data_IF_505121224146
#
_entry.id   IF_505121224146
#
_cell.length_a   1.000
_cell.length_b   1.000
_cell.length_c   1.000
_cell.angle_alpha   90.00
_cell.angle_beta   90.00
_cell.angle_gamma   90.00
#
_symmetry.space_group_name_H-M   'P 1'
#
loop_
_entity.id
_entity.type
_entity.pdbx_description
1 polymer ?
#
# COMPACT_ATOMS: atom_id res chain seq x y z
N UNK A 1 13.07 19.70 -9.45
CA UNK A 1 12.33 18.43 -8.67
C UNK A 1 12.86 17.95 -7.75
N UNK A 2 12.15 17.82 -6.41
CA UNK A 2 12.30 17.08 -5.35
C UNK A 2 11.60 15.70 -5.40
N UNK A 3 12.56 14.71 -3.92
CA UNK A 3 12.07 13.54 -4.35
C UNK A 3 11.38 13.20 -2.42
N UNK A 4 10.38 13.22 -3.17
CA UNK A 4 9.20 12.65 -1.95
C UNK A 4 8.60 10.84 -1.10
N UNK A 5 8.75 10.86 -0.13
CA UNK A 5 8.38 9.79 0.18
C UNK A 5 6.91 9.66 0.58
N UNK A 6 6.37 8.84 -0.21
CA UNK A 6 4.88 8.34 -0.21
C UNK A 6 4.17 6.99 0.04
N UNK A 7 3.34 6.50 0.38
CA UNK A 7 2.97 5.45 1.59
C UNK A 7 0.56 5.73 1.30
N UNK A 8 0.43 5.06 0.00
CA UNK A 8 -0.95 5.44 -0.54
C UNK A 8 -1.68 5.16 0.01
N UNK A 9 -1.07 3.75 1.11
CA UNK A 9 -2.78 3.08 1.14
C UNK A 9 -2.56 2.71 3.08
N UNK A 10 -3.03 3.69 3.79
CA UNK A 10 -3.18 3.80 4.98
C UNK A 10 -4.51 3.03 5.65
N UNK A 11 -4.80 2.62 6.18
CA UNK A 11 -6.35 2.43 6.45
C UNK A 11 -6.51 3.25 8.47
N UNK A 12 -7.92 3.64 8.23
CA UNK A 12 -8.46 4.30 10.15
C UNK A 12 -8.64 2.78 10.72
N UNK A 13 -8.89 2.48 12.02
CA UNK A 13 -8.71 1.89 12.33
C UNK A 13 -10.28 1.88 13.34
N UNK A 14 -10.41 2.99 13.85
CA UNK A 14 -11.28 3.50 14.73
C UNK A 14 -11.28 5.16 14.42
N UNK A 15 -12.07 5.67 15.12
CA UNK A 15 -12.38 6.99 15.06
C UNK A 15 -12.33 8.11 16.22
N UNK A 16 -12.36 9.25 16.26
CA UNK A 16 -11.79 9.95 17.52
C UNK A 16 -12.79 9.90 18.87
N UNK A 17 -14.07 9.50 18.35
CA UNK A 17 -15.22 9.19 19.20
C UNK A 17 -15.34 7.40 20.00
N UNK A 18 -14.62 6.94 18.67
CA UNK A 18 -14.84 5.26 18.64
C UNK A 18 -15.01 4.44 18.17
N UNK A 19 -15.93 5.21 16.84
CA UNK A 19 -16.17 4.01 15.90
C UNK A 19 -15.44 3.41 15.35
N UNK A 20 -15.51 2.09 15.02
CA UNK A 20 -15.02 1.63 14.51
C UNK A 20 -14.72 1.86 12.20
N UNK A 21 -14.03 1.82 12.20
CA UNK A 21 -13.77 2.21 10.24
C UNK A 21 -13.33 0.72 9.66
N UNK A 22 -12.39 0.75 9.57
CA UNK A 22 -11.12 -0.48 9.20
C UNK A 22 -11.30 -1.73 10.85
N UNK A 23 -12.49 -2.95 10.95
CA UNK A 23 -12.62 -3.58 11.92
C UNK A 23 -11.12 -4.65 12.22
N UNK A 24 -10.59 -4.69 11.01
CA UNK A 24 -8.98 -5.45 10.83
C UNK A 24 -8.03 -4.07 11.18
N UNK A 25 -8.37 -3.26 11.44
CA UNK A 25 -7.30 -2.09 11.80
C UNK A 25 -7.07 -2.28 13.35
N UNK A 26 -6.21 -1.42 13.90
CA UNK A 26 -5.27 -0.87 15.31
C UNK A 26 -6.69 0.14 15.41
N UNK A 27 -7.68 -0.22 16.37
CA UNK A 27 -8.18 1.16 17.16
C UNK A 27 -7.64 2.82 17.49
N UNK A 28 -6.31 2.44 17.08
CA UNK A 28 -5.29 3.01 17.53
C UNK A 28 -5.06 4.11 16.53
N UNK A 29 -5.27 3.22 15.20
CA UNK A 29 -5.15 4.14 14.00
C UNK A 29 -6.60 4.75 13.76
N UNK A 30 -6.29 6.26 14.43
CA UNK A 30 -7.23 6.96 14.15
C UNK A 30 -6.31 8.36 13.00
N UNK A 31 -7.59 9.42 12.93
CA UNK A 31 -7.03 10.51 11.33
C UNK A 31 -5.64 11.33 12.16
N UNK A 32 -5.81 12.00 12.85
CA UNK A 32 -4.61 12.69 14.17
C UNK A 32 -3.41 12.08 14.03
N UNK A 33 -3.57 10.61 14.81
CA UNK A 33 -2.65 9.53 15.47
C UNK A 33 -1.82 9.42 13.93
N UNK A 34 -2.39 8.93 13.01
CA UNK A 34 -1.32 8.43 11.87
C UNK A 34 -0.54 9.85 10.98
N UNK A 35 -1.66 10.87 11.38
CA UNK A 35 -0.95 12.02 10.43
C UNK A 35 0.27 12.85 11.62
N UNK A 36 -0.04 12.48 12.94
CA UNK A 36 1.09 12.48 14.11
C UNK A 36 2.20 11.46 13.86
N UNK A 37 2.12 10.66 13.45
CA UNK A 37 3.59 9.17 13.38
C UNK A 37 3.80 9.07 12.31
N UNK A 38 3.11 10.09 10.85
CA UNK A 38 3.91 9.84 9.36
C UNK A 38 4.23 11.32 9.14
N UNK A 39 4.33 12.80 10.03
CA UNK A 39 4.70 13.91 10.33
C UNK A 39 5.97 13.24 10.93
N UNK A 40 6.40 12.88 12.31
CA UNK A 40 7.07 12.64 13.02
C UNK A 40 8.07 12.13 13.06
N UNK A 41 7.61 10.62 13.24
CA UNK A 41 8.51 9.43 13.51
C UNK A 41 8.74 8.59 12.22
N UNK A 42 7.52 8.60 11.47
CA UNK A 42 7.90 7.84 9.83
C UNK A 42 8.95 8.71 8.43
N UNK A 43 8.21 10.07 8.87
CA UNK A 43 9.37 10.87 8.05
C UNK A 43 8.59 10.61 6.02
N UNK A 44 7.21 10.87 6.40
CA UNK A 44 6.21 10.28 4.92
C UNK A 44 6.20 11.72 4.77
N UNK A 45 6.41 11.91 3.39
CA UNK A 45 6.29 13.61 2.64
C UNK A 45 4.71 13.84 2.77
N UNK A 46 4.16 12.34 2.11
CA UNK A 46 2.65 12.21 1.07
C UNK A 46 2.50 11.16 1.99
N UNK A 47 0.55 10.95 2.08
CA UNK A 47 0.26 9.73 2.63
C UNK A 47 -0.84 9.70 2.09
N UNK A 48 -1.71 8.60 1.84
CA UNK A 48 -2.96 8.52 1.30
C UNK A 48 -4.11 7.84 2.10
N UNK A 49 -4.89 7.87 2.98
CA UNK A 49 -5.58 7.19 4.14
C UNK A 49 -6.60 6.97 3.08
N UNK A 50 -7.08 5.40 3.43
CA UNK A 50 -8.15 5.06 1.77
C UNK A 50 -9.32 5.06 2.72
N UNK A 51 -9.69 5.77 4.40
CA UNK A 51 -10.72 5.74 4.53
C UNK A 51 -11.18 6.85 4.67
N UNK A 52 -11.28 7.81 4.12
CA UNK A 52 -11.54 9.58 3.96
C UNK A 52 -12.85 9.82 3.75
N UNK A 53 -13.38 8.86 2.90
CA UNK A 53 -14.71 8.61 2.93
C UNK A 53 -15.46 8.56 4.32
N UNK A 54 -15.07 8.08 5.26
CA UNK A 54 -16.10 7.77 6.43
C UNK A 54 -16.53 9.50 7.06
N UNK A 55 -17.82 9.01 7.36
CA UNK A 55 -18.30 10.37 8.08
C UNK A 55 -17.15 11.46 9.53
N UNK A 56 -17.20 10.02 10.19
CA UNK A 56 -16.87 10.66 11.71
C UNK A 56 -15.14 11.00 11.17
N UNK A 57 -14.62 10.76 10.03
CA UNK A 57 -13.01 10.62 10.11
C UNK A 57 -13.41 12.12 9.28
N UNK A 58 -14.15 12.59 8.54
CA UNK A 58 -14.29 14.12 7.41
C UNK A 58 -14.66 14.85 8.83
N UNK A 59 -15.65 14.63 9.77
CA UNK A 59 -15.97 15.55 11.16
C UNK A 59 -14.40 16.27 11.79
N UNK A 60 -13.50 14.70 12.37
CA UNK A 60 -12.37 15.09 12.80
C UNK A 60 -11.72 16.06 11.90
N UNK A 61 -11.39 15.72 10.75
CA UNK A 61 -10.46 16.39 9.27
C UNK A 61 -11.01 18.24 9.56
N UNK A 62 -12.38 18.53 9.19
CA UNK A 62 -13.17 19.30 9.49
C UNK A 62 -12.83 20.32 10.65
N UNK A 63 -12.44 19.68 11.78
CA UNK A 63 -12.67 20.00 13.24
C UNK A 63 -10.79 20.63 12.94
N UNK A 64 -10.04 19.64 12.31
CA UNK A 64 -8.39 20.23 12.25
C UNK A 64 -8.40 21.31 11.01
N UNK A 65 -9.29 21.59 9.86
CA UNK A 65 -9.22 22.39 9.32
C UNK A 65 -9.48 24.11 9.91
N UNK A 66 -10.53 23.48 10.35
CA UNK A 66 -11.12 24.65 11.64
C UNK A 66 -10.31 25.30 12.79
N UNK A 67 -10.01 23.95 13.56
CA UNK A 67 -8.63 24.82 14.16
C UNK A 67 -7.00 25.42 13.56
N UNK A 68 -7.06 25.26 12.48
CA UNK A 68 -5.87 25.97 11.89
C UNK A 68 -4.82 25.11 12.29
N UNK A 69 -4.91 23.73 12.55
CA UNK A 69 -4.12 22.40 12.79
C UNK A 69 -3.44 21.84 11.20
N UNK A 70 -4.40 21.96 10.28
CA UNK A 70 -4.54 21.42 8.87
C UNK A 70 -5.19 22.88 7.95
N UNK A 71 -4.65 22.70 6.85
CA UNK A 71 -4.25 22.97 5.77
C UNK A 71 -4.89 22.80 4.37
N UNK A 72 -5.94 22.96 3.70
CA UNK A 72 -6.69 22.51 2.58
C UNK A 72 -5.48 22.97 1.44
N UNK A 73 -4.38 22.42 0.87
CA UNK A 73 -3.53 22.95 -0.31
C UNK A 73 -4.67 23.37 -2.00
N UNK A 74 -4.05 24.26 -2.00
CA UNK A 74 -5.07 24.87 -3.49
C UNK A 74 -4.61 23.71 -4.41
N UNK A 75 -3.66 23.19 -4.81
CA UNK A 75 -3.92 22.21 -6.01
C UNK A 75 -4.40 20.70 -5.16
N UNK A 76 -4.73 20.60 -4.13
CA UNK A 76 -5.58 19.62 -3.59
C UNK A 76 -4.32 18.52 -2.58
N UNK A 77 -5.26 17.75 -1.79
CA UNK A 77 -4.46 17.74 -0.28
C UNK A 77 -4.49 18.46 0.74
N UNK A 78 -4.63 17.84 1.83
CA UNK A 78 -4.48 18.45 2.77
C UNK A 78 -3.19 18.36 3.53
N UNK A 79 -2.43 19.67 3.64
CA UNK A 79 -1.71 19.58 4.47
C UNK A 79 -1.37 19.74 6.24
N UNK A 80 -0.81 18.86 6.85
CA UNK A 80 -0.36 19.00 8.91
C UNK A 80 1.27 18.21 8.83
N UNK A 81 1.21 19.31 9.57
CA UNK A 81 2.96 19.80 9.64
C UNK A 81 3.30 19.64 8.72
N UNK A 82 4.53 18.17 8.88
CA UNK A 82 5.37 18.29 7.73
C UNK A 82 4.63 17.50 6.39
N UNK A 83 3.39 16.46 6.96
CA UNK A 83 2.77 15.76 5.68
C UNK A 83 1.97 16.42 5.03
N UNK A 84 2.06 15.73 3.40
CA UNK A 84 0.51 16.31 2.93
C UNK A 84 -0.40 15.07 2.88
N UNK A 85 -1.73 15.04 2.84
CA UNK A 85 -2.24 14.03 2.98
C UNK A 85 -3.52 13.83 1.59
N UNK A 86 -3.39 12.92 1.03
CA UNK A 86 -3.99 13.07 -0.36
C UNK A 86 -5.70 11.98 0.13
N UNK A 87 -6.45 12.59 -0.07
CA UNK A 87 -7.71 11.53 0.26
C UNK A 87 -8.24 10.40 -0.01
N UNK A 88 -8.16 9.63 0.02
CA UNK A 88 -8.36 7.90 -0.20
C UNK A 88 -9.83 7.34 0.14
N UNK A 89 -9.90 6.23 -0.23
CA UNK A 89 -11.14 5.33 -0.21
C UNK A 89 -10.63 3.98 -0.79
N UNK A 90 -10.77 3.03 -0.02
CA UNK A 90 -10.76 1.70 -0.80
C UNK A 90 -12.05 1.01 -0.54
N UNK A 91 -12.42 0.33 -1.75
CA UNK A 91 -13.88 0.11 -1.80
C UNK A 91 -13.88 -1.57 -2.35
N UNK A 92 -15.03 -2.65 -2.64
CA UNK A 92 -14.96 -3.59 -3.55
C UNK A 92 -15.97 -3.65 -3.78
N UNK A 93 -15.66 -3.78 -5.44
CA UNK A 93 -16.93 -4.16 -6.60
C UNK A 93 -16.92 -5.60 -6.79
N UNK A 94 -17.72 -6.36 -6.98
CA UNK A 94 -18.01 -7.79 -7.59
C UNK A 94 -19.11 -7.43 -8.84
N UNK A 95 -18.19 -7.85 -10.07
CA UNK A 95 -18.71 -8.14 -11.13
C UNK A 95 -19.34 -9.79 -11.12
N UNK A 96 -20.91 -9.01 -11.67
CA UNK A 96 -21.57 -10.62 -12.15
C UNK A 96 -20.18 -11.48 -12.68
N UNK A 97 -20.44 -12.81 -12.12
CA UNK A 97 -20.01 -14.40 -12.29
C UNK A 97 -18.82 -14.28 -11.78
N UNK A 98 -18.20 -13.20 -11.65
CA UNK A 98 -16.07 -12.82 -10.90
C UNK A 98 -16.17 -13.43 -9.65
N UNK A 99 -15.35 -13.29 -9.19
CA UNK A 99 -14.73 -12.73 -7.61
C UNK A 99 -14.71 -11.14 -7.51
N UNK A 100 -14.38 -10.83 -6.22
CA UNK A 100 -14.59 -9.54 -5.59
C UNK A 100 -13.02 -8.94 -6.28
N UNK A 101 -12.90 -7.77 -6.32
CA UNK A 101 -11.80 -6.75 -6.06
C UNK A 101 -11.86 -5.47 -5.03
N UNK A 102 -10.52 -5.00 -4.93
CA UNK A 102 -10.44 -3.74 -3.93
C UNK A 102 -9.97 -2.60 -4.94
N UNK A 103 -10.45 -1.97 -5.07
CA UNK A 103 -9.82 -0.13 -5.68
C UNK A 103 -9.58 0.77 -4.38
N UNK A 104 -8.84 1.51 -4.84
CA UNK A 104 -8.21 2.85 -3.93
C UNK A 104 -9.15 3.67 -5.27
N UNK A 105 -9.70 4.90 -4.24
CA UNK A 105 -10.04 5.89 -5.18
C UNK A 105 -9.65 7.16 -4.50
N UNK A 106 -8.88 8.21 -5.09
CA UNK A 106 -8.51 9.36 -4.34
C UNK A 106 -8.63 10.38 -5.32
N UNK A 107 -9.19 11.70 -4.27
CA UNK A 107 -9.79 12.27 -4.21
C UNK A 107 -9.06 14.02 -4.04
N UNK A 108 -9.26 14.95 -5.01
CA UNK A 108 -8.16 16.34 -4.96
C UNK A 108 -8.63 17.09 -3.43
N UNK A 109 -9.61 17.17 -3.15
CA UNK A 109 -10.24 18.08 -2.04
C UNK A 109 -11.54 17.81 -1.04
N UNK A 110 -11.53 17.77 0.08
CA UNK A 110 -12.61 17.52 1.19
C UNK A 110 -13.99 17.35 0.90
N UNK A 111 -14.32 18.60 -0.56
CA UNK A 111 -15.58 18.74 -1.00
C UNK A 111 -15.48 17.78 -2.18
N UNK A 112 -14.75 17.01 -2.47
CA UNK A 112 -15.07 16.30 -4.10
C UNK A 112 -14.98 14.79 -2.84
N UNK A 113 -14.85 14.41 -2.11
CA UNK A 113 -14.70 13.51 -0.94
C UNK A 113 -15.79 13.50 -0.46
N UNK A 114 -16.58 14.37 0.37
CA UNK A 114 -17.42 14.47 0.55
C UNK A 114 -19.10 14.48 -0.45
N UNK A 115 -18.89 14.47 -1.96
CA UNK A 115 -19.89 14.24 -2.65
C UNK A 115 -19.57 12.41 -3.03
N UNK A 116 -18.30 12.14 -3.20
CA UNK A 116 -18.05 10.83 -2.79
C UNK A 116 -18.59 9.85 -1.71
N UNK A 117 -18.61 10.37 -0.11
CA UNK A 117 -19.32 9.83 0.30
C UNK A 117 -20.58 9.64 0.22
N UNK A 118 -21.44 10.67 -0.19
CA UNK A 118 -23.06 10.61 -0.76
C UNK A 118 -23.61 9.79 -1.62
N UNK A 119 -22.31 9.51 -2.85
CA UNK A 119 -22.28 8.37 -3.75
C UNK A 119 -22.28 6.92 -3.29
N UNK A 120 -21.43 6.33 -2.49
CA UNK A 120 -21.09 5.82 -1.64
C UNK A 120 -22.73 5.31 -0.64
N UNK A 121 -22.80 6.34 0.12
CA UNK A 121 -23.87 6.29 1.05
C UNK A 121 -25.32 5.58 0.60
N UNK A 122 -24.98 5.62 -0.72
CA UNK A 122 -26.64 5.21 -1.72
C UNK A 122 -26.32 3.63 -1.99
N UNK A 123 -25.21 2.92 -2.14
CA UNK A 123 -24.49 2.09 -2.66
C UNK A 123 -24.18 1.19 -1.93
N UNK A 124 -23.43 1.29 -0.56
CA UNK A 124 -23.13 0.51 0.40
C UNK A 124 -23.87 0.43 1.39
N UNK A 125 -23.99 -0.48 2.71
CA UNK A 125 -24.56 -0.76 3.66
C UNK A 125 -24.36 -0.08 4.99
N UNK A 126 -23.10 0.46 5.15
CA UNK A 126 -22.51 1.86 6.20
C UNK A 126 -21.66 1.97 5.71
N UNK A 127 -21.73 3.45 4.84
CA UNK A 127 -20.72 4.27 4.63
C UNK A 127 -19.78 4.52 5.86
N UNK A 128 -19.68 4.68 6.93
CA UNK A 128 -18.77 4.71 7.85
C UNK A 128 -17.78 3.74 8.07
N UNK A 129 -17.58 2.32 7.81
CA UNK A 129 -17.19 1.55 7.20
C UNK A 129 -16.22 1.42 6.09
N UNK A 130 -14.88 1.13 6.05
CA UNK A 130 -13.85 0.49 5.17
C UNK A 130 -14.09 -0.46 3.88
N UNK A 131 -13.68 -0.63 3.32
CA UNK A 131 -13.88 -1.43 2.23
C UNK A 131 -14.72 -2.18 2.15
N UNK A 132 -16.07 -1.64 1.97
CA UNK A 132 -17.37 -1.99 1.59
C UNK A 132 -17.57 -2.34 0.32
N UNK A 133 -18.81 -3.75 0.31
CA UNK A 133 -19.03 -4.00 -1.02
C UNK A 133 -19.72 -2.72 -1.24
N UNK A 134 -19.80 -1.92 -2.66
CA UNK A 134 -20.45 -1.23 -3.37
C UNK A 134 -21.34 -1.78 -4.35
N UNK A 135 -22.87 -1.54 -4.78
CA UNK A 135 -23.73 -1.94 -5.35
C UNK A 135 -23.68 -1.11 -6.91
N UNK A 136 -22.41 -1.32 -7.12
CA UNK A 136 -22.72 -0.87 -8.54
C UNK A 136 -21.31 -1.66 -9.48
N UNK A 137 -21.02 -1.63 -10.42
CA UNK A 137 -20.22 -1.57 -11.83
C UNK A 137 -19.04 -1.33 -11.40
N UNK A 138 -18.26 -1.62 -12.22
CA UNK A 138 -16.52 -0.77 -12.57
C UNK A 138 -16.64 0.30 -13.73
N UNK A 139 -17.60 0.19 -14.57
CA UNK A 139 -17.55 1.37 -15.48
C UNK A 139 -18.51 2.50 -15.16
N UNK A 140 -19.40 2.31 -13.90
CA UNK A 140 -20.15 3.54 -13.02
C UNK A 140 -18.96 3.86 -11.65
N UNK A 141 -18.03 3.11 -11.72
CA UNK A 141 -17.13 3.65 -10.71
C UNK A 141 -16.27 4.41 -11.35
N UNK A 142 -15.69 4.05 -12.62
CA UNK A 142 -14.50 4.82 -13.17
C UNK A 142 -15.31 6.58 -13.84
N UNK A 143 -16.87 6.61 -13.90
CA UNK A 143 -17.05 7.42 -14.54
C UNK A 143 -17.76 8.64 -13.21
N UNK A 144 -17.78 7.67 -12.33
CA UNK A 144 -17.92 8.47 -10.83
C UNK A 144 -16.84 9.19 -10.46
N UNK A 145 -15.58 8.67 -10.78
CA UNK A 145 -14.34 9.02 -10.27
C UNK A 145 -13.94 10.42 -11.01
N UNK A 146 -13.87 9.62 -12.46
CA UNK A 146 -13.31 11.02 -13.31
C UNK A 146 -14.06 12.39 -13.27
N UNK A 147 -16.00 12.10 -13.30
CA UNK A 147 -16.20 13.41 -12.66
C UNK A 147 -16.11 14.16 -11.40
N UNK A 148 -15.36 13.60 -10.81
CA UNK A 148 -14.76 14.26 -9.83
C UNK A 148 -13.78 14.38 -9.40
N UNK A 149 -12.53 13.84 -10.80
CA UNK A 149 -11.16 14.69 -10.56
C UNK A 149 -10.42 13.70 -9.87
N UNK A 150 -10.86 12.63 -9.76
CA UNK A 150 -10.29 11.46 -8.82
C UNK A 150 -9.17 10.91 -9.94
N UNK A 151 -8.58 9.60 -9.03
CA UNK A 151 -8.12 8.61 -9.52
C UNK A 151 -8.13 7.51 -9.20
N UNK A 152 -8.66 6.44 -10.08
CA UNK A 152 -8.76 5.37 -9.63
C UNK A 152 -7.90 4.23 -9.69
N UNK A 153 -6.91 3.52 -9.00
CA UNK A 153 -5.66 2.49 -8.67
C UNK A 153 -6.44 1.20 -8.51
N UNK A 154 -6.35 0.01 -9.35
CA UNK A 154 -7.01 -1.43 -8.49
C UNK A 154 -5.47 -1.83 -7.18
N UNK A 155 -6.61 -2.02 -6.00
CA UNK A 155 -5.50 -2.39 -5.08
C UNK A 155 -5.09 -3.97 -5.32
N UNK A 156 -3.51 -3.78 -4.49
CA UNK A 156 -3.01 -5.09 -3.70
C UNK A 156 -3.69 -6.40 -5.36
N UNK A 157 -2.88 -6.09 -6.43
CA UNK A 157 -3.94 -6.83 -7.72
C UNK A 157 -3.31 -8.21 -7.31
N UNK A 158 -2.34 -8.86 -7.20
CA UNK A 158 -1.97 -9.87 -7.01
C UNK A 158 -2.66 -11.22 -6.00
N UNK A 159 -2.86 -10.61 -4.83
CA UNK A 159 -3.66 -11.05 -3.66
C UNK A 159 -4.65 -12.36 -3.99
N UNK A 160 -4.64 -13.86 -3.48
CA UNK A 160 -6.07 -14.23 -3.82
C UNK A 160 -7.43 -13.89 -3.22
N UNK A 161 -7.10 -12.81 -2.42
CA UNK A 161 -8.40 -12.84 -1.78
C UNK A 161 -8.64 -10.87 -2.03
N UNK A 162 -9.83 -10.59 -3.18
CA UNK A 162 -9.92 -9.18 -3.66
C UNK A 162 -8.50 -8.49 -3.91
N UNK A 163 -7.62 -8.97 -4.68
CA UNK A 163 -6.94 -8.74 -5.59
C UNK A 163 -7.42 -8.75 -6.77
N UNK A 164 -7.30 -7.71 -7.80
CA UNK A 164 -8.03 -7.96 -9.39
C UNK A 164 -7.75 -9.02 -10.06
N UNK A 165 -6.08 -9.34 -10.00
CA UNK A 165 -5.88 -10.78 -10.76
C UNK A 165 -5.86 -12.26 -9.84
N UNK A 166 -5.60 -11.84 -8.72
CA UNK A 166 -5.48 -12.96 -7.75
C UNK A 166 -7.41 -13.74 -7.48
N UNK A 167 -8.31 -12.92 -7.85
CA UNK A 167 -9.58 -13.11 -7.40
C UNK A 167 -10.87 -12.88 -8.21
N UNK A 168 -10.58 -11.74 -9.83
CA UNK A 168 -11.87 -11.05 -10.57
C UNK A 168 -11.46 -11.80 -11.80
N UNK A 169 -10.43 -11.37 -12.50
CA UNK A 169 -10.02 -11.54 -13.96
C UNK A 169 -8.67 -12.03 -14.23
N UNK A 170 -8.41 -12.85 -15.57
CA UNK A 170 -7.04 -12.81 -15.85
C UNK A 170 -6.52 -11.82 -16.82
N UNK A 171 -7.36 -10.85 -17.15
CA UNK A 171 -6.91 -9.53 -17.93
C UNK A 171 -7.69 -8.41 -18.06
N UNK A 172 -7.19 -7.09 -17.43
CA UNK A 172 -7.46 -5.72 -17.17
C UNK A 172 -8.76 -5.62 -17.65
N UNK A 173 -8.61 -5.84 -19.33
CA UNK A 173 -9.55 -5.33 -20.76
C UNK A 173 -10.76 -5.81 -20.45
N UNK A 174 -10.98 -7.39 -18.97
CA UNK A 174 -11.88 -8.08 -19.53
C UNK A 174 -13.48 -7.53 -18.30
N UNK A 175 -12.68 -6.53 -17.18
CA UNK A 175 -13.49 -5.80 -16.08
C UNK A 175 -12.92 -4.00 -16.13
N UNK A 176 -12.13 -3.47 -16.70
CA UNK A 176 -11.97 -2.12 -16.60
C UNK A 176 -11.45 -1.63 -17.81
N UNK A 177 -11.64 -0.25 -18.01
CA UNK A 177 -11.28 0.27 -19.26
C UNK A 177 -9.87 0.34 -18.69
N UNK A 178 -8.75 -0.43 -19.60
CA UNK A 178 -7.17 0.18 -18.93
C UNK A 178 -6.83 1.45 -19.96
N UNK A 179 -7.46 2.34 -20.22
CA UNK A 179 -7.33 3.18 -21.42
C UNK A 179 -7.21 4.73 -19.87
N UNK A 180 -8.56 4.11 -18.89
CA UNK A 180 -8.30 5.26 -17.39
C UNK A 180 -7.64 4.66 -16.69
N UNK A 181 -7.17 3.44 -16.50
CA UNK A 181 -5.92 3.23 -15.44
C UNK A 181 -4.61 3.89 -15.35
N UNK A 182 -3.94 4.40 -14.94
CA UNK A 182 -2.29 4.93 -14.90
C UNK A 182 -1.99 4.52 -13.92
N UNK A 183 -2.22 3.54 -12.74
CA UNK A 183 -1.45 2.63 -11.92
C UNK A 183 -2.10 1.58 -11.68
N UNK A 184 -0.95 0.79 -10.91
CA UNK A 184 -1.40 -0.51 -10.16
C UNK A 184 -0.95 -0.95 -9.06
N UNK A 185 -1.67 -1.11 -7.57
CA UNK A 185 -0.40 -1.37 -6.76
C UNK A 185 -0.27 -2.73 -6.82
N UNK A 186 0.78 -3.06 -6.59
CA UNK A 186 1.80 -4.32 -6.37
C UNK A 186 1.18 -5.24 -5.40
N UNK A 187 0.88 -4.70 -4.15
CA UNK A 187 0.56 -5.40 -2.88
C UNK A 187 1.85 -6.26 -1.97
N UNK A 188 1.86 -6.69 -0.86
CA UNK A 188 2.43 -7.47 -0.17
C UNK A 188 3.50 -8.66 -0.80
N UNK A 189 3.25 -9.20 -1.78
CA UNK A 189 3.37 -10.77 -2.43
C UNK A 189 3.60 -10.80 -3.54
N UNK A 190 4.01 -9.52 -3.90
CA UNK A 190 4.69 -9.26 -5.33
C UNK A 190 5.88 -8.29 -5.72
N UNK A 191 6.69 -8.23 -6.23
CA UNK A 191 7.55 -6.97 -6.82
C UNK A 191 7.30 -6.84 -8.28
N UNK A 192 7.87 -6.00 -8.71
CA UNK A 192 8.15 -5.14 -10.09
C UNK A 192 8.46 -6.54 -11.00
N UNK A 193 9.43 -6.91 -10.55
CA UNK A 193 9.97 -8.73 -11.58
C UNK A 193 8.71 -9.21 -11.63
N UNK A 194 8.05 -9.84 -10.93
CA UNK A 194 7.10 -10.69 -10.93
C UNK A 194 5.85 -10.03 -11.87
N UNK A 195 6.20 -8.78 -11.73
CA UNK A 195 4.44 -7.66 -12.12
C UNK A 195 4.85 -7.33 -13.78
N UNK A 196 6.08 -7.24 -14.08
CA UNK A 196 6.10 -7.14 -15.60
C UNK A 196 6.26 -8.53 -16.33
N UNK A 197 6.19 -9.40 -15.43
CA UNK A 197 5.92 -10.11 -16.31
C UNK A 197 4.28 -10.42 -17.58
N UNK A 198 3.55 -9.55 -16.78
CA UNK A 198 2.34 -8.76 -17.54
C UNK A 198 2.58 -7.82 -18.27
N UNK A 199 2.59 -8.25 -19.85
CA UNK A 199 2.95 -7.05 -20.51
C UNK A 199 2.09 -6.25 -20.87
N UNK A 200 0.52 -6.46 -20.06
CA UNK A 200 -0.45 -5.30 -20.13
C UNK A 200 -0.44 -4.66 -18.47
N UNK A 201 0.25 -4.68 -18.24
CA UNK A 201 1.26 -3.69 -17.23
C UNK A 201 1.92 -2.64 -17.84
N UNK A 202 3.16 -2.86 -18.95
CA UNK A 202 4.12 -2.15 -19.04
C UNK A 202 3.83 -0.82 -19.26
N UNK A 203 2.51 -0.21 -19.26
CA UNK A 203 1.57 1.01 -19.99
C UNK A 203 1.73 1.48 -18.06
N UNK A 204 1.50 1.13 -17.17
CA UNK A 204 1.16 1.07 -16.07
C UNK A 204 2.06 1.66 -14.87
N UNK A 205 2.00 2.47 -14.38
CA UNK A 205 2.87 2.72 -12.63
C UNK A 205 2.67 1.59 -11.82
N UNK A 206 3.94 1.09 -11.36
CA UNK A 206 3.50 0.35 -10.12
C UNK A 206 3.69 1.31 -9.22
N UNK A 207 3.00 1.05 -7.97
CA UNK A 207 2.95 1.33 -6.64
C UNK A 207 2.71 0.36 -5.32
N UNK A 208 3.85 0.80 -4.28
CA UNK A 208 3.77 -0.19 -3.61
C UNK A 208 3.81 0.30 -1.96
N UNK A 209 2.28 0.20 -1.50
CA UNK A 209 2.08 0.73 -0.24
C UNK A 209 2.14 -0.35 0.90
N UNK A 210 1.39 0.51 1.81
CA UNK A 210 1.53 -0.29 3.17
C UNK A 210 0.68 -1.29 3.41
N UNK A 211 -0.83 -0.76 3.19
CA UNK A 211 -1.92 -1.85 3.31
C UNK A 211 -1.74 -1.57 5.10
N UNK A 212 -1.35 -0.39 5.77
CA UNK A 212 -1.21 -0.31 7.33
C UNK A 212 -2.27 -0.09 7.70
N UNK A 213 -2.36 -1.18 8.48
CA UNK A 213 -3.36 -1.42 9.79
C UNK A 213 -3.05 -1.40 11.41
N UNK A 214 -2.03 -0.57 11.73
CA UNK A 214 -1.32 -0.09 12.70
C UNK A 214 -0.35 0.66 12.43
N UNK A 215 -0.24 1.72 13.63
CA UNK A 215 1.17 2.64 12.98
C UNK A 215 2.58 2.55 13.11
N UNK A 216 2.74 1.50 13.88
CA UNK A 216 4.21 0.97 12.94
C UNK A 216 4.23 0.42 12.03
N UNK A 217 2.93 -0.03 11.23
CA UNK A 217 3.22 -0.53 9.60
C UNK A 217 2.97 0.46 8.60
N UNK A 218 3.50 1.76 9.11
CA UNK A 218 3.27 2.70 7.94
C UNK A 218 4.42 2.68 7.33
N UNK A 219 4.67 3.03 5.93
CA UNK A 219 5.94 3.00 5.75
C UNK A 219 6.55 1.52 5.80
N UNK A 220 5.59 0.46 5.55
CA UNK A 220 6.48 -0.85 5.52
C UNK A 220 6.96 -1.36 3.98
N UNK A 221 5.83 -0.70 3.01
CA UNK A 221 6.57 -0.52 1.72
C UNK A 221 5.74 0.83 1.47
N UNK A 222 6.28 1.63 0.70
CA UNK A 222 6.15 3.12 -0.15
C UNK A 222 6.86 3.24 -1.03
N UNK A 223 7.05 4.57 -1.66
CA UNK A 223 7.89 4.65 -3.16
C UNK A 223 8.80 6.13 -2.80
N UNK A 224 9.51 6.41 -3.32
CA UNK A 224 9.67 7.49 -3.80
C UNK A 224 9.63 7.99 -5.27
N UNK A 225 8.99 9.49 -5.23
CA UNK A 225 8.43 10.19 -6.30
C UNK A 225 8.80 11.10 -6.17
N UNK A 226 9.35 11.64 -7.38
CA UNK A 226 10.07 12.95 -7.92
C UNK A 226 8.92 13.95 -8.89
N UNK A 227 8.57 14.84 -7.65
CA UNK A 227 7.32 15.80 -7.91
C UNK A 227 8.29 17.65 -7.61
N UNK A 228 7.51 18.71 -8.24
CA UNK A 228 7.97 20.13 -8.08
C UNK A 228 7.23 20.66 -6.78
N UNK A 229 5.97 19.87 -5.97
CA UNK A 229 5.70 20.52 -4.77
C UNK A 229 4.95 19.12 -4.20
N UNK A 230 4.75 18.95 -2.71
CA UNK A 230 3.57 18.10 -2.51
C UNK A 230 2.15 18.81 -2.63
N UNK A 231 1.27 18.18 -3.58
CA UNK A 231 0.33 18.35 -3.42
C UNK A 231 -0.51 17.33 -4.40
N UNK A 232 -2.17 16.93 -4.18
CA UNK A 232 -2.80 15.80 -5.01
C UNK A 232 -2.56 16.34 -6.41
N UNK A 233 -2.51 17.60 -7.40
CA UNK A 233 -2.06 17.64 -8.65
C UNK A 233 -0.26 17.12 -9.14
N UNK A 234 0.34 17.49 -8.00
CA UNK A 234 1.71 16.84 -8.58
C UNK A 234 1.75 15.47 -8.73
N UNK A 235 0.90 15.13 -7.47
CA UNK A 235 1.29 13.41 -7.49
C UNK A 235 0.24 12.53 -8.47
N UNK A 236 -0.74 13.33 -8.95
CA UNK A 236 -1.86 12.35 -10.08
C UNK A 236 -1.00 13.12 -11.69
N UNK A 237 0.13 13.96 -11.79
CA UNK A 237 0.64 13.96 -12.85
C UNK A 237 1.80 12.71 -12.48
N UNK A 238 2.70 12.71 -11.37
CA UNK A 238 3.60 11.86 -11.22
C UNK A 238 3.27 10.66 -11.83
N UNK A 239 2.18 9.88 -11.46
CA UNK A 239 1.66 8.04 -11.46
C UNK A 239 1.01 8.50 -12.70
N UNK A 240 0.96 9.49 -13.68
CA UNK A 240 0.46 9.29 -15.08
C UNK A 240 2.18 9.80 -15.52
N UNK A 241 2.68 9.72 -15.11
CA UNK A 241 4.05 10.48 -16.00
C UNK A 241 4.82 11.32 -16.50
N UNK A 242 3.79 12.49 -16.40
CA UNK A 242 3.67 13.55 -17.05
C UNK A 242 5.06 14.94 -16.72
N UNK A 243 5.20 15.53 -17.45
CA UNK A 243 6.28 16.52 -17.09
C UNK A 243 7.42 16.19 -16.18
N UNK A 244 7.82 15.27 -16.95
CA UNK A 244 9.34 14.76 -15.55
C UNK A 244 9.10 14.23 -14.40
N UNK A 245 7.88 14.38 -13.95
CA UNK A 245 7.34 13.27 -12.26
C UNK A 245 6.86 11.98 -12.99
N UNK A 246 7.63 11.26 -11.67
CA UNK A 246 7.29 10.14 -11.74
C UNK A 246 7.61 9.58 -10.30
N UNK A 247 7.15 8.25 -10.21
CA UNK A 247 8.23 7.12 -9.27
C UNK A 247 9.45 6.69 -9.23
N UNK A 248 10.37 7.43 -8.46
CA UNK A 248 11.63 7.23 -8.80
C UNK A 248 12.38 5.57 -8.28
N UNK A 249 12.12 5.06 -7.40
CA UNK A 249 11.74 4.19 -6.92
C UNK A 249 10.78 2.94 -6.03
N UNK A 250 10.27 2.52 -5.63
CA UNK A 250 9.47 1.54 -5.34
C UNK A 250 10.43 0.87 -4.04
N UNK A 251 9.97 1.12 -3.27
CA UNK A 251 10.55 0.35 -1.67
C UNK A 251 9.72 -0.75 -1.24
N UNK A 252 10.19 -2.44 -1.12
CA UNK A 252 8.58 -3.02 -0.53
C UNK A 252 9.36 -3.97 0.22
N UNK A 253 8.46 -5.37 0.45
CA UNK A 253 9.26 -6.27 1.09
C UNK A 253 9.70 -7.73 0.21
N UNK A 254 10.57 -8.23 0.71
CA UNK A 254 11.19 -9.10 -0.33
C UNK A 254 9.69 -10.24 -0.86
N UNK A 255 9.00 -10.35 -1.67
CA UNK A 255 7.66 -11.07 -2.11
C UNK A 255 7.56 -12.06 -1.17
N UNK A 256 8.81 -13.66 -0.60
CA UNK A 256 8.90 -14.32 -0.19
C UNK A 256 8.14 -14.55 1.14
N UNK A 257 8.79 -13.21 1.94
CA UNK A 257 8.08 -13.10 2.99
C UNK A 257 6.34 -12.67 3.14
N UNK A 258 6.20 -12.53 1.94
CA UNK A 258 4.71 -12.29 1.64
C UNK A 258 3.61 -13.58 2.06
N UNK A 259 2.33 -13.53 3.09
CA UNK A 259 1.63 -14.33 3.74
C UNK A 259 0.91 -15.67 2.63
N UNK A 260 0.78 -15.20 1.49
CA UNK A 260 0.19 -15.76 0.08
C UNK A 260 1.10 -15.97 -1.19
N UNK A 261 2.59 -16.20 -0.96
CA UNK A 261 3.25 -15.96 -1.84
C UNK A 261 3.41 -17.91 -2.31
N UNK A 262 3.32 -18.62 -1.93
CA UNK A 262 3.45 -19.70 -2.19
C UNK A 262 1.94 -20.52 -1.58
N UNK A 263 1.79 -21.42 -2.54
CA UNK A 263 0.28 -22.52 -2.72
C UNK A 263 0.78 -23.31 -1.41
N UNK A 264 -0.78 -23.08 -0.11
CA UNK A 264 -0.84 -23.49 1.11
C UNK A 264 -2.15 -24.07 1.21
N UNK A 265 -1.97 -24.87 2.03
CA UNK A 265 -3.78 -25.57 2.15
C UNK A 265 -3.62 -24.54 4.04
N UNK A 266 -5.18 -24.23 3.52
CA UNK A 266 -5.87 -23.20 4.88
C UNK A 266 -5.95 -23.99 6.38
N UNK A 267 -6.34 -25.45 6.14
CA UNK A 267 -6.23 -25.98 7.05
C UNK A 267 -4.87 -26.01 8.08
N UNK A 268 -4.00 -26.92 8.10
CA UNK A 268 -2.78 -27.28 8.13
C UNK A 268 -1.62 -26.10 7.83
N UNK A 269 -1.75 -25.72 6.85
CA UNK A 269 -0.97 -24.25 6.33
C UNK A 269 0.52 -24.79 5.84
N UNK A 270 0.23 -26.46 5.51
CA UNK A 270 1.41 -26.95 4.94
C UNK A 270 1.70 -26.81 3.41
N UNK A 271 2.32 -26.62 2.83
CA UNK A 271 3.04 -26.06 1.55
C UNK A 271 3.23 -26.70 0.79
N UNK A 272 2.32 -26.40 -0.60
CA UNK A 272 1.81 -27.21 -1.64
C UNK A 272 2.43 -27.12 -2.91
N UNK A 273 2.17 -27.76 -3.66
CA UNK A 273 2.79 -27.57 -4.98
C UNK A 273 1.85 -26.28 -5.82
N UNK A 274 2.76 -25.77 -6.78
CA UNK A 274 1.82 -24.35 -7.56
C UNK A 274 0.66 -24.86 -7.90
N UNK A 275 0.44 -26.05 -8.61
CA UNK A 275 -0.92 -26.84 -9.62
C UNK A 275 -1.82 -27.88 -8.31
N UNK A 276 -1.26 -27.56 -7.34
CA UNK A 276 -2.05 -28.50 -6.42
C UNK A 276 -3.96 -27.98 -6.09
N UNK A 277 -4.32 -29.01 -6.43
CA UNK A 277 -6.37 -28.43 -6.66
C UNK A 277 -6.52 -29.54 -5.40
N UNK A 278 -7.86 -29.07 -5.32
CA UNK A 278 -8.60 -30.26 -4.55
C UNK A 278 -8.71 -29.72 -3.12
N UNK A 279 -8.29 -31.38 -2.72
CA UNK A 279 -8.21 -31.08 -0.74
C UNK A 279 -6.49 -31.54 -1.02
N UNK A 280 -6.29 -30.99 0.31
CA UNK A 280 -4.79 -31.17 1.19
C UNK A 280 -4.60 -32.31 1.09
N UNK A 281 -3.65 -32.72 0.52
CA UNK A 281 -2.78 -34.37 0.82
C UNK A 281 -2.53 -34.41 2.17
N UNK A 282 -1.94 -33.65 3.17
CA UNK A 282 -1.74 -33.76 4.02
C UNK A 282 -2.90 -33.82 5.31
N UNK A 283 -3.60 -33.48 4.92
CA UNK A 283 -5.11 -33.11 6.18
C UNK A 283 -6.65 -33.43 5.83
N UNK A 284 -6.62 -33.35 4.62
CA UNK A 284 -7.95 -33.66 3.87
C UNK A 284 -8.76 -32.63 3.46
N UNK A 285 -7.91 -30.99 4.06
CA UNK A 285 -8.78 -30.02 4.19
C UNK A 285 -9.56 -29.27 2.97
N UNK A 286 -10.57 -28.79 2.63
CA UNK A 286 -11.12 -28.90 1.17
C UNK A 286 -10.49 -27.53 0.88
N UNK A 287 -10.12 -26.69 1.50
CA UNK A 287 -9.24 -24.82 0.62
C UNK A 287 -7.97 -24.97 0.57
N UNK A 288 -7.37 -24.83 -0.80
CA UNK A 288 -5.96 -24.75 -0.96
C UNK A 288 -6.21 -23.21 -1.52
N UNK A 289 -5.30 -22.36 -0.71
CA UNK A 289 -5.06 -20.62 -1.32
C UNK A 289 -3.99 -21.12 -2.33
N UNK A 290 -4.00 -20.90 -3.98
CA UNK A 290 -3.20 -20.38 -4.83
C UNK A 290 -2.18 -19.59 -4.27
N UNK A 291 -1.06 -19.66 -4.80
CA UNK A 291 0.19 -18.87 -4.26
C UNK A 291 -0.05 -17.46 -5.23
N UNK A 292 0.36 -16.13 -4.85
CA UNK A 292 0.96 -14.99 -5.49
C UNK A 292 1.90 -15.40 -6.98
N UNK A 293 3.09 -16.35 -6.70
CA UNK A 293 4.14 -16.78 -7.52
C UNK A 293 3.10 -17.47 -8.88
N UNK A 294 2.68 -18.56 -8.22
CA UNK A 294 2.01 -19.33 -8.86
C UNK A 294 1.11 -18.68 -10.09
N UNK A 295 0.08 -17.93 -9.40
CA UNK A 295 -0.67 -17.11 -10.39
C UNK A 295 0.31 -16.19 -11.37
N UNK A 296 1.18 -15.36 -10.76
CA UNK A 296 1.91 -14.98 -11.99
C UNK A 296 1.84 -15.63 -13.08
N UNK A 297 2.65 -16.59 -12.77
CA UNK A 297 3.01 -17.80 -13.86
C UNK A 297 2.34 -18.20 -14.41
N UNK A 298 1.08 -18.53 -14.20
CA UNK A 298 -0.27 -18.69 -15.26
C UNK A 298 -0.26 -17.43 -16.00
N UNK A 299 -0.48 -16.23 -15.81
CA UNK A 299 -0.99 -15.22 -16.39
C UNK A 299 0.04 -14.53 -17.27
N UNK A 300 1.62 -15.11 -17.04
CA UNK A 300 2.81 -14.69 -17.70
C UNK A 300 3.13 -14.00 -19.01
N UNK A 301 3.01 -13.59 -19.62
CA UNK A 301 3.10 -13.33 -20.91
C UNK A 301 4.88 -12.65 -21.70
N UNK A 302 5.15 -12.85 -20.50
CA UNK A 302 6.76 -12.10 -21.06
C UNK A 302 7.62 -13.01 -19.99
N UNK A 303 9.01 -13.07 -20.32
CA UNK A 303 10.03 -13.50 -19.57
C UNK A 303 10.10 -12.69 -18.23
N UNK A 304 10.91 -13.43 -17.28
CA UNK A 304 11.48 -12.78 -16.10
C UNK A 304 12.77 -11.32 -16.92
N UNK A 305 12.82 -10.04 -16.27
CA UNK A 305 13.77 -9.23 -16.79
C UNK A 305 13.72 -8.44 -17.81
N UNK A 306 12.23 -8.16 -18.38
CA UNK A 306 11.68 -7.93 -19.44
C UNK A 306 11.36 -6.44 -19.16
N UNK A 307 11.65 -5.26 -18.71
CA UNK A 307 11.44 -4.16 -17.92
C UNK A 307 10.54 -2.93 -18.96
N UNK A 308 10.11 -2.18 -19.11
CA UNK A 308 9.99 -0.64 -19.65
C UNK A 308 10.91 -0.10 -19.10
N UNK A 309 11.63 0.71 -20.17
CA UNK A 309 12.63 1.50 -19.92
C UNK A 309 12.60 2.97 -18.39
N UNK A 310 11.35 3.30 -18.89
CA UNK A 310 10.68 3.95 -17.18
C UNK A 310 10.45 3.61 -16.10
N UNK A 311 10.80 2.04 -16.13
CA UNK A 311 10.48 1.10 -14.61
C UNK A 311 11.53 1.62 -13.77
N UNK A 312 10.70 1.85 -12.33
CA UNK A 312 11.90 2.57 -11.39
C UNK A 312 12.45 1.13 -11.22
N UNK A 313 13.60 1.09 -10.01
CA UNK A 313 13.83 -0.02 -9.25
C UNK A 313 12.95 -0.40 -8.49
N UNK A 314 13.00 -1.86 -8.13
CA UNK A 314 12.01 -1.95 -6.63
C UNK A 314 13.45 -2.39 -5.66
N UNK A 315 13.78 -1.85 -4.63
CA UNK A 315 14.30 -2.33 -3.97
C UNK A 315 13.86 -2.97 -2.73
N UNK A 316 14.06 -4.20 -2.13
CA UNK A 316 13.77 -5.05 -1.39
C UNK A 316 14.01 -4.47 -0.33
N UNK A 317 13.47 -4.45 0.71
CA UNK A 317 13.60 -3.42 1.88
C UNK A 317 12.94 -4.30 3.25
N UNK A 318 13.80 -4.42 4.54
CA UNK A 318 13.03 -4.51 5.73
C UNK A 318 12.73 -3.71 6.49
N UNK A 319 11.81 -3.62 7.27
CA UNK A 319 11.35 -2.31 8.22
C UNK A 319 12.51 -2.84 9.18
N UNK A 320 12.76 -1.66 10.08
CA UNK A 320 13.57 -1.83 10.84
C UNK A 320 13.00 -2.16 12.28
N UNK A 321 11.90 -2.71 12.31
CA UNK A 321 11.54 -3.44 13.39
C UNK A 321 11.48 -4.93 13.09
N UNK A 322 11.53 -5.35 12.04
CA UNK A 322 12.09 -6.94 11.11
C UNK A 322 13.70 -7.03 11.34
N UNK A 323 14.86 -6.07 11.89
CA UNK A 323 15.93 -6.59 12.07
C UNK A 323 16.38 -7.02 13.37
N UNK A 324 17.23 -7.94 13.74
CA UNK A 324 17.24 -8.61 15.06
C UNK A 324 17.74 -7.82 15.83
N UNK A 325 17.59 -7.46 16.92
CA UNK A 325 18.07 -7.15 18.66
C UNK A 325 17.51 -5.35 17.90
N UNK A 326 16.78 -5.25 16.95
CA UNK A 326 16.15 -3.49 16.95
C UNK A 326 15.11 -3.74 17.54
N UNK A 327 14.52 -3.56 18.73
CA UNK A 327 13.33 -3.31 19.63
C UNK A 327 12.90 -1.74 19.70
N UNK A 328 11.80 -1.81 20.31
CA UNK A 328 11.26 -0.51 20.61
C UNK A 328 11.83 0.68 21.00
N UNK A 329 13.07 -0.04 21.91
CA UNK A 329 13.33 0.97 22.87
C UNK A 329 14.46 1.88 21.88
N UNK A 330 15.40 1.08 20.86
CA UNK A 330 16.33 1.19 20.29
C UNK A 330 15.66 2.01 18.86
N UNK A 331 14.95 1.83 18.36
CA UNK A 331 14.01 2.50 17.55
C UNK A 331 13.88 3.76 18.09
N UNK A 332 13.28 4.35 19.59
CA UNK A 332 13.28 5.36 19.89
C UNK A 332 14.25 6.18 20.25
N UNK A 333 15.62 6.13 20.11
CA UNK A 333 16.92 5.69 20.30
C UNK A 333 17.67 6.29 19.02
N UNK A 334 17.13 5.56 17.63
CA UNK A 334 17.48 6.14 16.63
C UNK A 334 16.32 7.07 16.29
N UNK A 335 15.48 7.34 16.54
CA UNK A 335 14.47 8.16 16.50
C UNK A 335 14.71 9.33 16.92
N UNK A 336 14.98 9.66 18.06
CA UNK A 336 15.90 10.52 19.00
C UNK A 336 16.99 11.09 17.96
N UNK A 337 18.02 10.31 18.12
CA UNK A 337 19.03 10.83 17.45
C UNK A 337 19.18 11.07 15.62
N UNK A 338 18.22 10.34 14.62
CA UNK A 338 17.90 11.29 13.32
C UNK A 338 16.82 11.71 13.09
N UNK A 339 15.80 11.67 14.19
CA UNK A 339 14.43 12.39 14.32
C UNK A 339 13.08 11.36 13.19
N UNK A 340 13.84 10.61 12.16
CA UNK A 340 12.37 10.02 11.53
C UNK A 340 12.96 8.66 11.28
N UNK A 341 11.94 7.61 10.92
CA UNK A 341 12.39 6.43 10.00
C UNK A 341 13.15 6.62 8.78
N UNK A 342 12.41 7.42 7.94
CA UNK A 342 12.84 7.79 6.49
C UNK A 342 14.12 8.31 6.91
N UNK A 343 14.86 9.46 7.69
CA UNK A 343 16.06 9.58 8.03
C UNK A 343 17.01 8.18 8.33
N UNK A 344 16.73 7.18 9.26
CA UNK A 344 17.17 6.44 9.55
C UNK A 344 17.31 5.49 8.59
N UNK A 345 16.90 5.22 7.28
CA UNK A 345 16.78 4.82 6.81
C UNK A 345 17.19 4.86 5.46
N UNK A 346 17.33 5.83 4.74
CA UNK A 346 17.77 6.58 3.87
C UNK A 346 18.67 8.00 4.03
N UNK A 347 18.93 8.30 4.76
CA UNK A 347 20.07 9.35 5.09
C UNK A 347 21.37 8.93 6.33
N UNK A 348 21.43 8.51 6.71
CA UNK A 348 22.49 8.47 8.06
C UNK A 348 23.13 7.30 7.51
N UNK A 349 24.64 8.13 7.73
CA UNK A 349 25.66 6.67 7.11
C UNK A 349 25.41 5.42 8.06
N UNK A 350 26.31 4.52 8.08
CA UNK A 350 26.69 3.07 8.70
C UNK A 350 27.50 4.19 9.67
N UNK A 351 28.50 4.68 10.05
CA UNK A 351 29.49 5.50 11.32
C UNK A 351 28.56 6.06 12.17
N UNK A 352 27.39 6.94 11.42
CA UNK A 352 26.61 7.59 12.39
C UNK A 352 25.22 6.36 13.23
N UNK A 353 24.88 6.02 11.98
CA UNK A 353 24.62 4.47 13.25
C UNK A 353 25.36 3.36 14.25
N UNK A 354 26.22 3.26 13.85
CA UNK A 354 27.09 2.71 14.85
C UNK A 354 27.37 3.53 16.35
N UNK A 355 27.73 4.73 16.10
CA UNK A 355 27.53 5.61 17.16
C UNK A 355 26.43 5.51 18.15
N UNK A 356 25.26 5.14 17.68
CA UNK A 356 24.04 5.47 18.63
C UNK A 356 24.02 4.06 18.85
N UNK A 357 23.60 2.70 17.91
CA UNK A 357 23.43 1.37 18.28
C UNK A 357 24.65 0.15 18.36
N UNK A 358 25.84 0.94 18.27
CA UNK A 358 26.62 0.01 18.05
C UNK A 358 27.36 -0.96 16.55
N UNK A 359 28.35 -0.97 16.07
CA UNK A 359 28.34 -1.25 14.70
C UNK A 359 27.84 -2.76 14.07
N UNK A 360 27.53 -4.06 14.78
CA UNK A 360 26.78 -4.87 14.64
C UNK A 360 25.42 -4.90 14.39
N UNK A 361 24.48 -3.76 15.09
CA UNK A 361 23.45 -3.27 14.78
C UNK A 361 23.53 -2.29 13.68
N UNK A 362 24.71 -1.54 13.46
CA UNK A 362 24.40 -0.70 12.14
C UNK A 362 24.61 -1.38 10.71
N UNK A 363 25.60 -2.21 10.74
CA UNK A 363 25.81 -3.34 9.47
C UNK A 363 24.16 -3.54 8.97
N UNK A 364 23.14 -4.27 10.28
CA UNK A 364 22.30 -5.08 9.92
C UNK A 364 21.22 -4.30 9.30
N UNK A 365 20.97 -3.18 10.05
CA UNK A 365 20.31 -1.71 9.27
C UNK A 365 20.64 -1.70 8.43
N UNK A 366 21.93 -1.50 7.76
CA UNK A 366 22.52 -1.19 6.05
C UNK A 366 22.21 -1.89 5.21
N UNK A 367 22.79 -3.60 5.46
CA UNK A 367 22.06 -4.68 5.42
C UNK A 367 20.59 -4.58 4.42
N UNK A 368 19.84 -4.34 6.24
CA UNK A 368 18.38 -4.43 6.14
C UNK A 368 17.87 -3.52 4.70
N UNK A 369 18.44 -2.09 5.05
CA UNK A 369 17.85 -1.02 3.31
C UNK A 369 18.45 -1.32 2.15
N UNK A 370 19.02 -2.28 1.92
CA UNK A 370 19.76 -2.94 0.69
C UNK A 370 19.40 -4.53 0.54
N UNK A 371 18.28 -4.97 0.80
CA UNK A 371 17.54 -6.32 1.00
C UNK A 371 18.41 -7.70 1.10
N UNK A 372 19.67 -7.07 1.26
CA UNK A 372 20.65 -7.89 1.42
C UNK A 372 20.38 -9.15 2.92
N UNK A 373 19.26 -9.06 3.72
CA UNK A 373 19.39 -10.07 4.72
C UNK A 373 18.75 -11.48 4.59
N UNK A 374 19.39 -12.45 5.07
CA UNK A 374 18.66 -13.73 4.87
C UNK A 374 17.18 -13.31 5.50
N UNK A 375 16.76 -14.35 4.64
CA UNK A 375 15.00 -14.45 5.13
C UNK A 375 14.63 -16.02 4.71
N UNK A 376 14.24 -16.50 6.12
CA UNK A 376 13.24 -17.99 5.98
C UNK A 376 11.76 -17.38 5.36
N UNK A 377 11.52 -18.54 4.17
CA UNK A 377 10.07 -18.19 3.65
C UNK A 377 8.91 -18.07 4.43
N UNK A 378 8.25 -17.13 4.07
CA UNK A 378 6.60 -16.93 4.53
C UNK A 378 6.00 -18.28 4.03
N UNK A 379 4.80 -18.02 4.17
CA UNK A 379 3.55 -19.35 3.92
C UNK A 379 2.55 -19.26 4.72
N UNK A 380 1.29 -19.57 3.84
CA UNK A 380 0.43 -20.59 4.84
C UNK A 380 -0.63 -19.19 5.46
N UNK A 381 -0.53 -18.58 5.67
CA UNK A 381 -0.66 -17.25 6.43
C UNK A 381 0.17 -16.64 7.49
N UNK A 382 1.41 -17.12 7.28
CA UNK A 382 2.42 -16.96 8.27
C UNK A 382 3.17 -15.87 7.25
N UNK A 383 3.61 -14.98 8.00
CA UNK A 383 4.99 -13.92 7.12
C UNK A 383 6.14 -14.59 7.61
N UNK A 384 7.07 -14.70 6.43
CA UNK A 384 8.70 -15.36 6.71
C UNK A 384 9.33 -14.12 8.22
N UNK A 385 10.55 -14.46 8.08
CA UNK A 385 11.35 -14.06 9.44
C UNK A 385 12.79 -13.64 8.85
N UNK A 386 13.62 -12.64 9.00
CA UNK A 386 14.96 -12.40 8.84
C UNK A 386 15.63 -13.30 9.81
N UNK A 387 16.68 -13.91 9.42
CA UNK A 387 17.46 -14.93 10.08
C UNK A 387 19.19 -14.20 10.08
N UNK A 388 19.63 -14.33 11.03
CA UNK A 388 21.23 -14.01 11.06
C UNK A 388 21.71 -14.89 11.20
N UNK A 389 22.53 -14.77 9.55
CA UNK A 389 23.45 -16.11 9.72
C UNK A 389 24.83 -16.29 10.36
#
# INVERSE_FOLDING_TARGET
MQTYFCDMHIHIGGTWTGKPVKITASRQMTLTKILEEASEKKGMDVIGIIDAHSPEVQDELMSLLEAGAATEHADGGILYKGTMLILGCELEIKEPGRGAAHFLVYLPRLANMQQWTRWLAERCKNVQLSSQRVAARIGELQDAVEQLGGMLIPAHIFTPHKGLYGSCTDRLADVLDPSRIYAVELGLSANTDMADRLSELHAKTFLTNSDAHSLGKIGREYQSIAMEARSFAEWAKAIRREGGRGVTVNYGLHPQLGKYHQTACQGCQSLLPADAKGRCPECGHKRIVRGVAARIDELADREAGAHPAFRPPYIEQFPLEFIPGVGPKLLAKLYHAFGTQMNVVHRATEEELAHVVGEKIAKLIVAGRAGCLNVQKGGAGTYGKVILS
#
